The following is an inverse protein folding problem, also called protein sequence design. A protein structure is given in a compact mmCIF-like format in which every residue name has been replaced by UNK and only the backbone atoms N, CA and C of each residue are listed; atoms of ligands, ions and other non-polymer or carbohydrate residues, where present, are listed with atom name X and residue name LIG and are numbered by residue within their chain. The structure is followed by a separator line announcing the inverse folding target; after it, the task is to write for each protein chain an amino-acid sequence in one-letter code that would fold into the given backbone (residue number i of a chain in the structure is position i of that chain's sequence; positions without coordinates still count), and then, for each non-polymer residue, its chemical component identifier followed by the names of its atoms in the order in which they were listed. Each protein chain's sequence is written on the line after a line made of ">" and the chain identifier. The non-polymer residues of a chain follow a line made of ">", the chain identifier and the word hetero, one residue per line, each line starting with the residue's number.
data_IF_306518204364
#
_entry.id   IF_306518204364
#
_cell.length_a   1.000
_cell.length_b   1.000
_cell.length_c   1.000
_cell.angle_alpha   90.00
_cell.angle_beta   90.00
_cell.angle_gamma   90.00
#
_symmetry.space_group_name_H-M   'P 1'
#
loop_
_entity.id
_entity.type
_entity.pdbx_description
1 polymer ?
#
# COMPACT_ATOMS: atom_id res chain seq x y z
N UNK A 1 11.38 28.40 -10.80
CA UNK A 1 11.68 27.05 -11.13
C UNK A 1 10.52 26.20 -10.43
N UNK A 2 10.02 25.71 -11.39
CA UNK A 2 9.00 24.15 -11.42
C UNK A 2 9.65 23.37 -10.44
N UNK A 3 9.42 23.24 -9.20
CA UNK A 3 9.71 22.15 -8.07
C UNK A 3 8.94 20.74 -9.14
N UNK A 4 9.86 19.81 -8.86
CA UNK A 4 8.90 18.83 -9.58
C UNK A 4 9.05 17.65 -8.01
N UNK A 5 8.12 17.04 -8.39
CA UNK A 5 7.51 16.00 -7.01
C UNK A 5 7.01 15.01 -7.82
N UNK A 6 8.00 13.86 -6.90
CA UNK A 6 7.41 12.20 -7.67
C UNK A 6 6.42 11.58 -6.50
N UNK A 7 5.71 10.80 -7.22
CA UNK A 7 4.41 9.72 -6.09
C UNK A 7 4.44 8.80 -6.57
N UNK A 8 5.14 8.20 -5.50
CA UNK A 8 5.60 6.60 -5.27
C UNK A 8 4.53 5.87 -4.69
N UNK A 9 3.83 4.97 -5.34
CA UNK A 9 3.53 3.96 -4.90
C UNK A 9 3.63 2.63 -4.40
N UNK A 10 3.37 2.07 -4.04
CA UNK A 10 3.26 0.30 -3.41
C UNK A 10 2.20 -0.04 -2.79
N UNK A 11 1.42 -1.35 -3.92
CA UNK A 11 0.33 -1.96 -3.14
C UNK A 11 1.11 -3.61 -2.48
N UNK A 12 0.27 -3.87 -2.08
CA UNK A 12 0.02 -5.24 -2.21
C UNK A 12 -1.89 -5.74 -2.38
N UNK A 13 -1.84 -7.10 -2.95
CA UNK A 13 -3.43 -7.01 -3.31
C UNK A 13 -3.72 -8.67 -2.73
N UNK A 14 -4.89 -9.17 -3.17
CA UNK A 14 -5.16 -9.81 -2.23
C UNK A 14 -5.08 -11.24 -3.50
N UNK A 15 -5.40 -12.38 -3.18
CA UNK A 15 -5.40 -13.55 -4.66
C UNK A 15 -6.86 -13.30 -5.32
N UNK A 16 -7.56 -12.62 -4.86
CA UNK A 16 -8.85 -12.00 -5.64
C UNK A 16 -8.26 -10.57 -6.96
N UNK A 17 -6.95 -10.51 -6.14
CA UNK A 17 -6.13 -9.37 -7.71
C UNK A 17 -6.78 -7.94 -7.14
N UNK A 18 -7.56 -7.56 -5.91
CA UNK A 18 -7.57 -6.40 -5.52
C UNK A 18 -6.85 -5.63 -4.56
N UNK A 19 -6.81 -4.32 -4.72
CA UNK A 19 -6.05 -3.67 -3.79
C UNK A 19 -6.01 -4.03 -1.95
N UNK A 20 -5.35 -4.70 -1.50
CA UNK A 20 -5.88 -4.73 0.03
C UNK A 20 -4.83 -3.71 1.31
N UNK A 21 -3.46 -2.95 0.26
CA UNK A 21 -2.69 -2.49 0.96
C UNK A 21 -2.19 -1.55 0.46
N UNK A 22 -2.16 -0.02 0.49
CA UNK A 22 -2.01 0.62 -0.13
C UNK A 22 -0.78 1.85 0.49
N UNK A 23 0.17 1.47 0.30
CA UNK A 23 1.10 2.65 0.58
C UNK A 23 1.43 3.82 -0.64
N UNK A 24 2.09 5.02 -0.34
CA UNK A 24 2.24 6.08 -1.42
C UNK A 24 3.44 7.13 -0.24
N UNK A 25 4.19 8.05 -1.08
CA UNK A 25 5.17 8.81 -0.54
C UNK A 25 5.00 9.85 -1.72
N UNK A 26 4.96 11.37 -1.23
CA UNK A 26 5.45 12.15 -2.30
C UNK A 26 6.62 12.54 -1.68
N UNK A 27 7.93 13.01 -2.85
CA UNK A 27 8.88 13.41 -2.41
C UNK A 27 9.37 14.25 -3.66
N UNK A 28 10.29 14.94 -3.11
CA UNK A 28 11.04 15.98 -3.90
C UNK A 28 11.84 15.95 -4.82
N UNK A 29 12.95 16.66 -5.63
CA UNK A 29 13.41 16.08 -6.04
C UNK A 29 14.68 15.68 -5.72
N UNK A 30 15.05 16.25 -3.86
CA UNK A 30 16.02 15.83 -3.67
C UNK A 30 15.90 14.28 -2.72
N UNK A 31 14.93 13.74 -3.29
CA UNK A 31 14.41 12.59 -2.40
C UNK A 31 13.79 13.08 -0.70
N UNK A 32 13.84 14.05 -0.10
CA UNK A 32 13.14 14.08 1.13
C UNK A 32 10.85 13.98 0.52
N UNK A 33 10.86 13.26 1.73
CA UNK A 33 9.66 13.11 2.14
C UNK A 33 8.79 13.99 2.06
N UNK A 34 7.86 14.01 1.41
CA UNK A 34 6.93 15.45 1.68
C UNK A 34 5.82 15.18 2.46
N UNK A 35 5.11 14.56 1.94
CA UNK A 35 3.68 13.74 2.55
C UNK A 35 3.93 11.95 2.40
N UNK A 36 3.62 11.48 3.35
CA UNK A 36 3.25 10.13 2.87
C UNK A 36 2.08 9.61 3.21
N UNK A 37 1.19 8.41 2.86
CA UNK A 37 -0.02 7.74 3.30
C UNK A 37 0.04 6.21 3.39
N UNK A 38 -0.27 5.80 3.80
CA UNK A 38 -0.60 4.22 4.08
C UNK A 38 -1.97 3.93 4.41
N UNK A 39 -2.31 3.09 4.04
CA UNK A 39 -3.71 2.12 4.52
C UNK A 39 -3.81 0.66 3.69
N UNK A 40 -5.30 0.36 5.29
CA UNK A 40 -5.77 -0.84 4.46
C UNK A 40 -7.14 -0.50 4.10
N UNK A 41 -7.45 -1.36 3.21
CA UNK A 41 -8.92 -1.14 2.36
C UNK A 41 -9.93 -2.15 2.95
N UNK A 42 -10.75 -1.04 3.47
CA UNK A 42 -11.89 -2.12 3.79
C UNK A 42 -12.96 -2.56 2.67
N UNK A 43 -13.20 -3.76 2.98
CA UNK A 43 -13.89 -5.03 2.36
C UNK A 43 -13.09 -5.62 1.63
N UNK A 44 -11.46 -5.25 1.27
CA UNK A 44 -10.57 -5.89 0.47
C UNK A 44 -9.35 -6.38 1.49
N UNK A 45 -8.99 -5.69 2.27
CA UNK A 45 -8.04 -6.68 3.42
C UNK A 45 -8.80 -7.06 4.61
N UNK A 46 -8.72 -8.42 4.87
CA UNK A 46 -9.00 -9.47 5.57
C UNK A 46 -10.22 -10.33 5.12
N UNK A 47 -10.88 -10.13 3.53
CA UNK A 47 -11.55 -10.63 3.37
C UNK A 47 -11.14 -11.95 2.42
N UNK A 48 -10.10 -11.70 2.12
CA UNK A 48 -9.48 -12.64 0.93
C UNK A 48 -7.95 -12.91 1.60
N UNK A 49 -7.60 -13.43 2.02
CA UNK A 49 -6.08 -13.87 1.73
C UNK A 49 -5.01 -13.15 0.72
N UNK A 50 -3.49 -12.52 1.55
CA UNK A 50 -3.23 -11.41 0.74
C UNK A 50 -2.64 -12.21 -0.59
N UNK A 51 -1.94 -12.04 -1.55
CA UNK A 51 -1.27 -12.41 -2.63
C UNK A 51 0.08 -12.68 -1.97
N UNK A 52 0.68 -14.06 -2.53
CA UNK A 52 1.73 -14.34 -2.25
C UNK A 52 2.19 -15.28 -2.94
N UNK A 53 4.10 -15.65 -3.13
CA UNK A 53 4.52 -16.18 -4.11
C UNK A 53 3.72 -17.09 -4.78
N UNK A 54 3.54 -17.25 -6.37
CA UNK A 54 3.22 -17.98 -6.73
C UNK A 54 3.57 -19.33 -7.35
N UNK A 55 5.21 -19.05 -7.02
CA UNK A 55 5.72 -20.30 -7.53
C UNK A 55 5.89 -21.37 -6.22
N UNK A 56 5.64 -21.28 -5.34
CA UNK A 56 5.35 -22.24 -3.93
C UNK A 56 3.68 -22.79 -3.85
N UNK A 57 3.55 -23.82 -4.02
CA UNK A 57 2.43 -24.69 -3.60
C UNK A 57 1.61 -23.89 -2.51
N UNK A 58 0.22 -23.77 -2.66
CA UNK A 58 -1.18 -22.86 -1.78
C UNK A 58 -0.53 -23.52 -0.45
N UNK A 59 0.14 -25.04 0.13
CA UNK A 59 -0.11 -25.83 0.93
C UNK A 59 0.94 -25.78 1.75
N UNK A 60 2.31 -24.80 1.01
CA UNK A 60 3.22 -25.39 1.25
C UNK A 60 4.02 -24.69 2.34
N UNK A 61 4.64 -25.63 3.29
CA UNK A 61 5.34 -24.74 4.64
C UNK A 61 5.65 -23.61 4.55
N UNK A 62 6.27 -23.00 3.68
CA UNK A 62 7.11 -21.44 2.68
C UNK A 62 5.33 -20.96 2.98
N UNK A 63 4.43 -21.37 2.27
CA UNK A 63 3.27 -19.94 1.96
C UNK A 63 2.31 -20.01 3.09
N UNK A 64 2.38 -20.94 3.75
CA UNK A 64 1.25 -20.71 5.06
C UNK A 64 2.66 -20.15 6.18
N UNK A 65 3.90 -20.33 5.97
CA UNK A 65 4.66 -19.12 7.36
C UNK A 65 4.76 -17.77 6.61
N UNK A 66 4.89 -17.55 5.57
CA UNK A 66 4.86 -16.59 4.88
C UNK A 66 3.24 -15.65 5.08
N UNK A 67 2.84 -16.22 4.72
CA UNK A 67 1.02 -15.69 5.61
C UNK A 67 0.97 -15.66 6.85
N UNK A 68 1.59 -15.81 8.18
CA UNK A 68 1.42 -16.17 9.48
C UNK A 68 2.50 -14.60 9.47
N UNK A 69 3.68 -14.45 8.71
CA UNK A 69 4.59 -13.36 9.11
C UNK A 69 3.33 -12.23 8.85
N UNK A 70 3.25 -12.20 7.72
CA UNK A 70 2.13 -10.94 6.78
C UNK A 70 1.17 -10.39 7.86
N UNK A 71 0.61 -11.39 8.53
CA UNK A 71 -0.80 -11.44 9.26
C UNK A 71 -0.06 -10.44 10.71
N UNK A 72 1.03 -11.33 11.04
CA UNK A 72 1.18 -10.43 12.48
C UNK A 72 1.92 -9.29 12.33
N UNK A 73 2.88 -9.17 11.13
CA UNK A 73 3.30 -7.60 10.43
C UNK A 73 2.10 -6.39 10.50
N UNK A 74 0.79 -6.88 10.14
CA UNK A 74 -0.42 -6.49 10.11
C UNK A 74 -0.80 -5.20 11.10
N UNK A 75 -1.03 -6.95 12.20
CA UNK A 75 -1.52 -6.70 13.27
C UNK A 75 -0.55 -5.41 14.23
N UNK A 76 0.56 -5.59 13.88
CA UNK A 76 1.53 -4.50 14.67
C UNK A 76 1.16 -3.17 13.75
N UNK A 77 1.31 -2.98 12.61
CA UNK A 77 1.10 -1.91 11.84
C UNK A 77 -0.15 -1.22 12.36
N UNK A 78 -1.60 -1.84 12.53
CA UNK A 78 -2.87 -1.08 13.37
C UNK A 78 -2.73 -0.92 14.36
N UNK A 79 -1.90 -2.12 15.58
CA UNK A 79 -1.82 -1.64 16.93
C UNK A 79 -1.20 -0.36 16.74
N UNK A 80 0.27 0.23 16.16
CA UNK A 80 0.52 1.01 16.22
C UNK A 80 0.47 2.38 15.10
N UNK A 81 -0.95 2.30 15.05
CA UNK A 81 -1.73 3.26 14.05
C UNK A 81 -0.28 3.67 12.77
N UNK A 82 0.50 2.72 12.49
CA UNK A 82 1.50 3.17 11.11
C UNK A 82 0.35 2.55 9.69
N UNK A 83 -0.56 2.02 10.14
CA UNK A 83 -1.61 1.74 9.30
C UNK A 83 -3.19 1.69 9.83
N UNK A 84 -4.15 2.47 8.91
CA UNK A 84 -5.46 2.26 9.28
C UNK A 84 -6.13 1.85 7.79
N UNK A 85 -8.01 1.33 8.33
CA UNK A 85 -8.31 0.77 7.87
C UNK A 85 -9.81 2.13 6.98
N UNK A 86 -9.35 1.80 5.99
CA UNK A 86 -10.56 3.11 5.06
C UNK A 86 -10.94 2.84 4.25
N UNK A 87 -12.12 3.40 3.35
CA UNK A 87 -12.51 2.87 2.27
C UNK A 87 -11.85 3.84 1.01
N UNK A 88 -12.06 2.55 -0.03
CA UNK A 88 -11.17 2.90 -1.37
C UNK A 88 -11.38 4.39 -1.80
N UNK A 89 -12.59 4.97 -1.31
CA UNK A 89 -12.76 6.68 -1.75
C UNK A 89 -12.01 7.32 -1.50
N UNK A 90 -11.62 7.05 -0.20
CA UNK A 90 -10.46 8.19 0.46
C UNK A 90 -9.12 7.99 0.15
N UNK A 91 -8.80 7.01 -0.26
CA UNK A 91 -7.58 7.07 -1.65
C UNK A 91 -7.48 7.48 -2.47
N UNK A 92 -9.01 7.90 -2.99
CA UNK A 92 -9.37 8.50 -4.17
C UNK A 92 -9.32 9.80 -4.36
N UNK A 93 -9.27 10.29 -3.16
CA UNK A 93 -9.66 11.73 -2.40
C UNK A 93 -8.22 12.31 -1.94
N UNK A 94 -7.60 11.23 -1.57
CA UNK A 94 -6.21 11.83 -1.61
C UNK A 94 -5.40 12.00 -2.27
N UNK A 95 -5.39 11.15 -3.39
CA UNK A 95 -4.79 10.84 -4.93
C UNK A 95 -5.03 12.30 -5.86
N UNK A 96 -6.41 12.47 -5.85
CA UNK A 96 -7.14 13.61 -6.33
C UNK A 96 -6.35 14.60 -5.91
N UNK A 97 -6.39 14.89 -4.61
CA UNK A 97 -5.71 16.09 -3.70
C UNK A 97 -4.48 16.51 -3.97
N UNK A 98 -3.58 15.24 -4.02
CA UNK A 98 -2.07 14.89 -4.13
C UNK A 98 -1.93 15.88 -5.77
N UNK A 99 -2.43 14.83 -6.70
CA UNK A 99 -2.42 15.30 -7.93
C UNK A 99 -2.73 17.24 -8.28
N UNK A 100 -3.63 18.07 -7.56
CA UNK A 100 -3.77 19.05 -7.60
C UNK A 100 -2.97 20.06 -7.43
N UNK A 101 -2.26 19.51 -6.13
CA UNK A 101 -1.22 19.83 -5.31
C UNK A 101 0.07 20.16 -5.30
N UNK A 102 0.88 19.20 -6.29
CA UNK A 102 1.98 18.87 -6.69
C UNK A 102 1.98 18.73 -7.80
N UNK A 103 0.98 18.02 -8.61
CA UNK A 103 1.36 17.39 -9.83
C UNK A 103 1.85 16.79 -9.91
N UNK A 104 2.57 15.71 -9.36
CA UNK A 104 3.64 14.51 -9.27
C UNK A 104 4.43 13.43 -10.44
N UNK A 105 5.27 13.13 -10.89
CA UNK A 105 5.45 12.34 -11.82
C UNK A 105 5.61 10.70 -11.15
N UNK A 106 4.10 10.01 -11.42
CA UNK A 106 3.47 8.84 -10.94
C UNK A 106 4.59 7.81 -11.15
N UNK A 107 5.02 6.71 -10.47
CA UNK A 107 6.02 5.32 -10.16
C UNK A 107 5.38 4.50 -9.17
N UNK A 108 5.15 3.81 -9.83
CA UNK A 108 5.22 2.26 -8.98
C UNK A 108 6.09 1.39 -8.89
N UNK A 109 6.25 0.78 -7.80
CA UNK A 109 7.18 0.09 -7.23
C UNK A 109 6.40 -1.49 -6.92
N UNK A 110 6.97 -2.08 -7.69
CA UNK A 110 6.44 -3.61 -7.42
C UNK A 110 6.94 -4.96 -6.28
#
# INVERSE_FOLDING_TARGET
>A
MKKHYYLIVDTETTQAQTVADFGAVIVDRQGNIVEQFGVLLDGHFGSVELFHDKKAPAESFWSTMMLHRRKKHYDTLLATGQRSICSPALVNLWLARVKAQYNPIVTAYN
#
